data_IF_766737989787
#
_entry.id   IF_766737989787
#
_cell.length_a   1.000
_cell.length_b   1.000
_cell.length_c   1.000
_cell.angle_alpha   90.00
_cell.angle_beta   90.00
_cell.angle_gamma   90.00
#
_symmetry.space_group_name_H-M   'P 1'
#
loop_
_entity.id
_entity.type
_entity.pdbx_description
1 polymer ?
#
# COMPACT_ATOMS: atom_id res chain seq x y z
N UNK A 1 -10.48 -6.11 15.71
CA UNK A 1 -10.18 -4.87 15.00
C UNK A 1 -11.25 -4.54 14.14
N UNK A 2 -11.74 -5.55 13.73
CA UNK A 2 -13.16 -5.35 12.19
C UNK A 2 -14.09 -4.81 12.83
N UNK A 3 -14.53 -5.13 14.38
CA UNK A 3 -15.64 -4.17 15.00
C UNK A 3 -15.24 -3.12 14.72
N UNK A 4 -14.43 -2.52 15.50
CA UNK A 4 -13.85 -1.59 15.56
C UNK A 4 -13.61 -0.59 14.61
N UNK A 5 -13.15 -1.11 13.43
CA UNK A 5 -13.36 0.02 12.29
C UNK A 5 -14.73 -0.09 12.02
N UNK A 6 -15.56 -0.94 11.55
CA UNK A 6 -16.82 -0.56 11.18
C UNK A 6 -17.56 -0.05 12.33
N UNK A 7 -17.24 0.35 13.91
CA UNK A 7 -17.84 1.00 14.94
C UNK A 7 -17.64 2.67 14.23
N UNK A 8 -15.69 2.78 13.92
CA UNK A 8 -15.32 4.33 14.24
C UNK A 8 -16.70 4.46 12.05
N UNK A 9 -16.32 3.81 11.65
CA UNK A 9 -17.07 4.02 9.95
C UNK A 9 -18.83 4.70 10.49
N UNK A 10 -19.16 3.95 11.13
CA UNK A 10 -20.61 4.01 11.85
C UNK A 10 -20.71 5.57 11.92
N UNK A 11 -19.95 5.71 13.35
CA UNK A 11 -19.87 7.31 13.85
C UNK A 11 -19.10 8.32 13.03
N UNK A 12 -18.17 8.10 12.21
CA UNK A 12 -18.18 9.31 11.50
C UNK A 12 -18.64 9.32 10.09
N UNK A 13 -19.65 8.08 9.53
CA UNK A 13 -20.35 8.21 8.05
C UNK A 13 -20.82 9.32 7.65
N UNK A 14 -21.00 9.64 8.18
CA UNK A 14 -22.34 11.41 7.99
C UNK A 14 -20.78 12.71 7.29
N UNK A 15 -19.46 12.41 8.11
CA UNK A 15 -18.30 13.24 7.37
C UNK A 15 -17.74 12.73 6.63
N UNK A 16 -17.77 11.22 6.51
CA UNK A 16 -17.06 10.29 5.34
C UNK A 16 -17.81 10.46 4.23
N UNK A 17 -19.24 10.94 4.13
CA UNK A 17 -20.24 11.29 3.02
C UNK A 17 -19.89 12.61 2.46
N UNK A 18 -19.77 13.50 3.02
CA UNK A 18 -20.10 14.98 2.97
C UNK A 18 -19.39 15.30 1.77
N UNK A 19 -20.22 16.01 1.10
CA UNK A 19 -19.84 16.67 -0.91
C UNK A 19 -19.57 17.58 -0.71
N UNK A 20 -18.75 18.24 -1.73
CA UNK A 20 -18.96 19.70 -2.30
C UNK A 20 -19.44 20.16 -3.21
N UNK A 21 -19.61 21.24 -3.56
CA UNK A 21 -21.00 21.83 -4.48
C UNK A 21 -20.70 20.83 -6.51
N UNK A 22 -19.53 20.71 -6.29
CA UNK A 22 -19.27 19.73 -7.61
C UNK A 22 -19.88 18.48 -7.06
N UNK A 23 -20.23 17.93 -6.15
CA UNK A 23 -20.41 16.17 -6.21
C UNK A 23 -19.44 15.49 -5.52
N UNK A 24 -17.95 15.97 -5.62
CA UNK A 24 -17.01 15.16 -4.90
C UNK A 24 -16.93 14.79 -3.47
N UNK A 25 -16.19 13.90 -2.98
CA UNK A 25 -16.06 14.01 -1.37
C UNK A 25 -14.78 14.77 -0.97
N UNK A 26 -15.67 15.37 -0.07
CA UNK A 26 -14.71 16.46 0.51
C UNK A 26 -13.08 15.64 1.21
N UNK A 27 -13.80 14.37 1.93
CA UNK A 27 -12.92 13.54 2.68
C UNK A 27 -12.13 12.85 2.16
N UNK A 28 -11.83 12.81 0.56
CA UNK A 28 -11.49 11.88 -0.32
C UNK A 28 -10.71 10.88 0.46
N UNK A 29 -9.11 11.31 1.52
CA UNK A 29 -8.17 10.59 1.19
C UNK A 29 -8.65 9.62 2.82
N UNK A 30 -9.25 10.40 3.79
CA UNK A 30 -9.52 9.36 4.62
C UNK A 30 -10.96 8.12 4.56
N UNK A 31 -11.60 8.89 3.50
CA UNK A 31 -12.54 7.79 3.06
C UNK A 31 -11.64 6.00 2.19
N UNK A 32 -11.17 6.63 1.35
CA UNK A 32 -10.13 5.56 0.55
C UNK A 32 -8.82 4.87 1.65
N UNK A 33 -8.47 5.85 3.07
CA UNK A 33 -7.91 4.60 4.15
C UNK A 33 -8.54 3.90 4.36
N UNK A 34 -10.00 4.33 4.76
CA UNK A 34 -10.84 3.53 5.53
C UNK A 34 -11.33 1.79 4.61
N UNK A 35 -11.60 2.48 3.33
CA UNK A 35 -11.58 1.37 2.82
C UNK A 35 -10.89 0.51 1.99
N UNK A 36 -9.43 0.72 2.29
CA UNK A 36 -7.90 0.20 2.15
C UNK A 36 -8.27 -1.04 3.35
N UNK A 37 -7.84 0.17 4.34
CA UNK A 37 -8.08 -0.95 5.83
C UNK A 37 -8.91 -2.14 5.68
N UNK A 38 -10.73 -1.87 5.27
CA UNK A 38 -11.49 -2.82 5.21
C UNK A 38 -11.07 -4.01 4.14
N UNK A 39 -10.97 -3.96 3.01
CA UNK A 39 -10.56 -4.81 2.00
C UNK A 39 -9.20 -5.38 2.43
N UNK A 40 -7.93 -4.90 3.07
CA UNK A 40 -7.21 -5.73 3.46
C UNK A 40 -6.93 -6.25 4.83
N UNK A 41 -7.77 -5.69 5.37
CA UNK A 41 -8.14 -6.46 7.37
C UNK A 41 -7.43 -8.05 7.17
N UNK A 42 -7.96 -8.59 6.19
CA UNK A 42 -7.09 -10.39 6.56
C UNK A 42 -6.01 -10.37 5.93
N UNK A 43 -5.24 -9.43 5.26
CA UNK A 43 -4.19 -10.24 5.30
C UNK A 43 -2.86 -8.94 6.05
N UNK A 44 -3.34 -7.87 6.87
CA UNK A 44 -2.37 -7.30 7.66
C UNK A 44 -1.99 -8.03 8.56
N UNK A 45 -2.98 -8.76 9.36
CA UNK A 45 -2.29 -9.38 10.16
C UNK A 45 -1.74 -11.00 9.91
N UNK A 46 -1.43 -11.43 8.21
CA UNK A 46 -1.08 -12.43 7.95
C UNK A 46 0.49 -12.56 8.54
N UNK A 47 1.55 -11.61 8.85
CA UNK A 47 2.61 -11.59 9.39
C UNK A 47 2.49 -12.38 10.83
N UNK A 48 1.70 -11.80 11.61
CA UNK A 48 1.35 -12.78 13.03
C UNK A 48 0.92 -13.68 13.02
N UNK A 49 0.69 -14.48 12.17
CA UNK A 49 0.39 -16.09 11.80
C UNK A 49 1.88 -16.83 11.25
N UNK A 50 2.63 -16.42 10.44
CA UNK A 50 2.90 -16.93 9.71
C UNK A 50 4.60 -16.77 10.66
N UNK A 51 4.41 -16.07 11.47
CA UNK A 51 6.23 -15.69 12.01
C UNK A 51 6.76 -16.60 12.62
N UNK A 52 6.15 -17.49 13.13
CA UNK A 52 6.96 -18.62 13.61
C UNK A 52 7.25 -20.06 12.44
N UNK A 53 6.27 -19.84 11.47
CA UNK A 53 6.58 -20.69 10.18
C UNK A 53 7.94 -20.09 8.91
N UNK A 54 8.10 -19.05 9.19
CA UNK A 54 8.71 -18.18 8.04
C UNK A 54 9.55 -17.03 9.23
N UNK A 55 10.94 -17.40 9.22
CA UNK A 55 11.97 -16.11 9.20
C UNK A 55 11.89 -14.53 8.69
N UNK A 56 10.25 -14.33 9.14
CA UNK A 56 10.32 -12.95 8.59
C UNK A 56 10.78 -12.08 9.17
N UNK A 57 11.39 -10.32 8.93
CA UNK A 57 11.80 -9.74 9.53
C UNK A 57 10.70 -8.93 10.28
N UNK A 58 10.68 -8.66 11.26
CA UNK A 58 9.55 -7.11 11.87
C UNK A 58 9.39 -5.51 10.99
N UNK A 59 10.72 -5.81 10.16
CA UNK A 59 10.74 -4.41 9.40
C UNK A 59 10.85 -4.68 8.24
N UNK A 60 10.50 -3.49 7.41
CA UNK A 60 10.61 -3.49 5.95
C UNK A 60 12.08 -3.04 5.29
N UNK A 61 13.18 -2.41 6.31
CA UNK A 61 14.20 -2.26 5.71
C UNK A 61 14.94 -2.95 4.56
N UNK A 62 14.73 -4.50 4.66
CA UNK A 62 15.55 -4.45 3.41
C UNK A 62 14.52 -4.77 1.90
N UNK A 63 13.39 -4.58 1.91
CA UNK A 63 12.61 -4.25 1.00
C UNK A 63 12.70 -2.92 0.79
N UNK A 64 12.73 -1.85 1.55
CA UNK A 64 13.05 -0.18 1.29
C UNK A 64 14.80 -0.40 0.40
N UNK A 65 15.59 -0.77 0.83
CA UNK A 65 16.84 -0.74 0.43
C UNK A 65 16.81 -0.98 -0.98
N UNK A 66 16.35 -2.90 -1.38
CA UNK A 66 16.19 -3.18 -2.31
C UNK A 66 15.55 -2.23 -3.51
N UNK A 67 14.38 -1.74 -2.58
CA UNK A 67 13.12 -0.55 -3.81
C UNK A 67 14.20 0.56 -3.97
N UNK A 68 15.30 1.12 -2.94
CA UNK A 68 15.54 2.34 -3.28
C UNK A 68 16.99 2.31 -4.67
N UNK A 69 17.13 1.09 -4.39
CA UNK A 69 18.09 0.44 -5.58
C UNK A 69 17.53 0.67 -7.25
N UNK A 70 16.40 -0.08 -6.96
CA UNK A 70 15.93 -0.47 -7.99
C UNK A 70 15.45 1.10 -8.35
N UNK A 71 14.90 1.87 -7.83
CA UNK A 71 14.18 3.48 -7.91
C UNK A 71 15.25 4.12 -8.37
N UNK A 72 16.56 4.15 -8.02
CA UNK A 72 17.81 4.96 -8.71
C UNK A 72 17.91 4.18 -10.08
N UNK A 73 18.10 3.20 -10.26
CA UNK A 73 18.62 2.19 -11.64
C UNK A 73 17.40 2.61 -12.63
N UNK A 74 16.10 2.38 -12.51
CA UNK A 74 15.48 3.04 -13.15
C UNK A 74 15.24 5.28 -13.37
N UNK A 75 15.47 5.61 -12.30
CA UNK A 75 15.69 7.05 -12.15
C UNK A 75 17.14 7.56 -13.24
N UNK A 76 18.06 6.69 -13.24
CA UNK A 76 19.09 7.27 -14.39
C UNK A 76 18.60 7.04 -15.94
N UNK A 77 17.56 6.31 -16.13
CA UNK A 77 16.97 5.24 -17.39
C UNK A 77 15.52 6.25 -17.63
N UNK A 78 15.46 7.26 -17.18
CA UNK A 78 13.98 8.19 -17.32
C UNK A 78 13.31 8.21 -18.26
N UNK A 79 14.08 7.99 -20.04
CA UNK A 79 13.87 7.88 -21.32
C UNK A 79 13.59 6.60 -21.88
N UNK A 80 13.65 5.13 -20.61
CA UNK A 80 13.54 4.47 -21.48
C UNK A 80 12.11 3.62 -21.85
N UNK A 81 11.98 3.30 -23.07
CA UNK A 81 10.39 2.69 -23.42
C UNK A 81 10.00 1.51 -21.92
N UNK A 82 8.78 1.90 -21.51
CA UNK A 82 8.21 0.69 -20.71
C UNK A 82 8.76 -0.76 -20.54
N UNK A 83 8.84 -0.98 -21.92
CA UNK A 83 9.26 -3.03 -21.63
C UNK A 83 11.14 -3.03 -21.58
N UNK A 84 11.20 -1.80 -21.68
CA UNK A 84 13.58 -1.95 -21.29
C UNK A 84 13.05 -1.80 -19.45
N UNK A 85 12.55 -0.87 -19.29
CA UNK A 85 12.06 -0.53 -17.88
C UNK A 85 11.74 -2.21 -17.20
N UNK A 86 11.26 -2.14 -17.34
CA UNK A 86 10.75 -3.92 -17.05
C UNK A 86 11.58 -5.29 -17.57
N UNK A 87 12.52 -5.41 -18.77
CA UNK A 87 13.77 -5.96 -18.55
C UNK A 87 14.22 -5.40 -17.24
N UNK A 88 14.66 -4.40 -17.48
CA UNK A 88 16.05 -4.29 -15.82
C UNK A 88 15.76 -4.36 -14.51
N UNK A 89 14.25 -3.91 -14.18
CA UNK A 89 13.59 -5.05 -12.91
C UNK A 89 13.39 -6.06 -13.05
N UNK A 90 13.42 -7.21 -13.97
CA UNK A 90 13.64 -8.39 -14.48
C UNK A 90 15.16 -8.57 -13.84
N UNK A 91 15.78 -7.83 -14.24
CA UNK A 91 17.53 -8.54 -14.75
C UNK A 91 17.95 -8.15 -13.33
N UNK A 92 17.60 -6.90 -12.73
CA UNK A 92 17.76 -6.31 -11.26
C UNK A 92 17.46 -7.52 -10.04
N UNK A 93 16.18 -8.05 -10.21
CA UNK A 93 15.27 -8.84 -9.12
C UNK A 93 15.91 -10.57 -9.60
N UNK A 94 16.89 -11.05 -10.64
CA UNK A 94 17.13 -12.03 -10.90
C UNK A 94 18.01 -12.32 -10.38
N UNK A 95 19.25 -11.74 -9.96
CA UNK A 95 20.33 -11.23 -9.17
C UNK A 95 19.99 -11.53 -7.86
#
# INVERSE_FOLDING_TARGET
>A
MREYLEDWHRRHHVFLNERNEEGGFKHKRIKQAYRSLKNNLKYLYTYEFLKEKIQLPTTTNSLEAVFGHLKQKIGIHRGLKKWRKLRLIDDFLSK
#
